data_IF_076275234850
#
_entry.id   IF_076275234850
#
_cell.length_a   1.000
_cell.length_b   1.000
_cell.length_c   1.000
_cell.angle_alpha   90.00
_cell.angle_beta   90.00
_cell.angle_gamma   90.00
#
_symmetry.space_group_name_H-M   'P 1'
#
loop_
_entity.id
_entity.type
_entity.pdbx_description
1 polymer ?
#
# COMPACT_ATOMS: atom_id res chain seq x y z
N UNK A 1 -17.84 -14.29 4.12
CA UNK A 1 -18.08 -12.75 3.26
C UNK A 1 -19.62 -12.61 4.06
N UNK A 2 -20.94 -13.62 4.43
CA UNK A 2 -21.84 -13.30 5.03
C UNK A 2 -21.32 -12.11 6.74
N UNK A 3 -20.13 -12.26 7.33
CA UNK A 3 -20.06 -10.99 8.30
C UNK A 3 -19.50 -10.30 8.41
N UNK A 4 -19.25 -9.92 6.44
CA UNK A 4 -18.72 -8.03 6.14
C UNK A 4 -19.58 -7.72 5.54
N UNK A 5 -21.13 -7.77 5.79
CA UNK A 5 -21.86 -6.76 4.98
C UNK A 5 -21.60 -5.32 5.87
N UNK A 6 -21.08 -4.39 5.10
CA UNK A 6 -20.96 -3.20 5.69
C UNK A 6 -19.57 -3.06 6.33
N UNK A 7 -18.83 -3.97 6.12
CA UNK A 7 -17.28 -3.93 6.48
C UNK A 7 -16.37 -4.27 5.25
N UNK A 8 -14.93 -3.81 6.04
CA UNK A 8 -14.01 -3.24 4.60
C UNK A 8 -12.99 -4.80 4.68
N UNK A 9 -12.60 -5.41 3.24
CA UNK A 9 -12.03 -6.56 3.26
C UNK A 9 -10.74 -5.75 3.12
N UNK A 10 -9.94 -6.37 3.64
CA UNK A 10 -8.20 -5.95 3.14
C UNK A 10 -7.32 -7.06 3.08
N UNK A 11 -6.74 -6.57 1.86
CA UNK A 11 -6.27 -8.02 1.53
C UNK A 11 -4.68 -7.34 1.46
N UNK A 12 -4.00 -7.93 2.15
CA UNK A 12 -2.06 -7.24 2.32
C UNK A 12 -1.33 -8.32 1.40
N UNK A 13 -0.55 -7.76 0.46
CA UNK A 13 0.38 -8.43 -0.85
C UNK A 13 -0.58 -9.24 -1.55
N UNK A 14 -1.62 -8.44 -2.27
CA UNK A 14 -2.62 -9.14 -2.40
C UNK A 14 -2.26 -9.68 -4.25
N UNK A 15 -1.02 -8.83 -4.59
CA UNK A 15 -0.31 -9.28 -5.80
C UNK A 15 -0.34 -11.20 -5.68
N UNK A 16 0.39 -11.86 -4.79
CA UNK A 16 0.64 -13.09 -4.02
C UNK A 16 -1.19 -14.17 -5.03
N UNK A 17 -2.59 -13.31 -5.19
CA UNK A 17 -3.18 -13.92 -5.57
C UNK A 17 -2.99 -13.90 -7.22
N UNK A 18 -1.99 -13.67 -7.55
CA UNK A 18 -1.34 -14.08 -8.73
C UNK A 18 -0.32 -14.78 -8.72
N UNK A 19 -0.88 -16.17 -9.78
CA UNK A 19 0.60 -17.10 -9.69
C UNK A 19 0.80 -17.47 -11.06
N UNK A 20 2.11 -16.81 -11.90
CA UNK A 20 2.60 -16.98 -12.88
C UNK A 20 2.87 -18.45 -13.50
N UNK A 21 2.72 -19.43 -12.61
CA UNK A 21 2.72 -20.92 -13.28
C UNK A 21 1.06 -21.16 -13.14
N UNK A 22 0.36 -20.38 -13.41
CA UNK A 22 -0.91 -20.81 -13.79
C UNK A 22 -1.67 -21.70 -13.02
N UNK A 23 -1.56 -21.90 -11.67
CA UNK A 23 -2.36 -22.75 -10.40
C UNK A 23 -3.81 -21.94 -9.99
N UNK A 24 -4.50 -22.72 -10.65
CA UNK A 24 -6.10 -21.99 -10.84
C UNK A 24 -6.73 -21.62 -9.62
N UNK A 25 -6.09 -22.17 -8.06
CA UNK A 25 -7.30 -22.00 -7.53
C UNK A 25 -6.95 -20.00 -6.84
N UNK A 26 -5.65 -19.30 -7.09
CA UNK A 26 -5.62 -18.29 -6.95
C UNK A 26 -6.41 -17.12 -7.91
N UNK A 27 -6.37 -17.78 -9.10
CA UNK A 27 -7.39 -17.11 -9.99
C UNK A 27 -8.86 -17.26 -9.39
N UNK A 28 -9.01 -18.41 -9.29
CA UNK A 28 -10.68 -18.66 -8.56
C UNK A 28 -11.02 -17.84 -7.40
N UNK A 29 -10.14 -18.13 -6.55
CA UNK A 29 -10.39 -16.76 -5.35
C UNK A 29 -10.44 -15.35 -5.75
N UNK A 30 -10.08 -14.90 -6.92
CA UNK A 30 -9.50 -13.18 -6.97
C UNK A 30 -11.19 -13.62 -8.30
N UNK A 31 -11.58 -14.31 -8.84
CA UNK A 31 -13.18 -14.69 -9.89
C UNK A 31 -14.00 -14.60 -8.69
N UNK A 32 -13.89 -15.36 -7.41
CA UNK A 32 -15.56 -15.10 -6.41
C UNK A 32 -15.37 -14.18 -6.00
N UNK A 33 -13.73 -13.16 -5.27
CA UNK A 33 -14.39 -11.54 -4.87
C UNK A 33 -14.80 -10.68 -5.64
N UNK A 34 -14.61 -11.20 -7.35
CA UNK A 34 -15.12 -10.10 -8.02
C UNK A 34 -16.73 -10.09 -8.50
N UNK A 35 -17.09 -11.62 -8.59
CA UNK A 35 -17.83 -12.14 -8.37
C UNK A 35 -19.16 -11.22 -7.39
N UNK A 36 -18.57 -11.62 -6.22
CA UNK A 36 -18.84 -11.23 -4.63
C UNK A 36 -19.12 -9.65 -4.81
N UNK A 37 -18.51 -8.78 -5.75
CA UNK A 37 -18.56 -7.55 -5.78
C UNK A 37 -19.13 -7.17 -7.22
N UNK A 38 -20.08 -8.24 -7.67
CA UNK A 38 -20.97 -7.93 -8.44
C UNK A 38 -22.39 -8.26 -8.14
N UNK A 39 -22.49 -9.08 -6.63
CA UNK A 39 -23.89 -9.41 -6.81
C UNK A 39 -24.54 -8.31 -6.42
N UNK A 40 -26.53 -8.08 -6.17
CA UNK A 40 -26.69 -7.18 -5.71
C UNK A 40 -26.56 -6.90 -4.04
N UNK A 41 -26.39 -8.27 -3.23
CA UNK A 41 -26.15 -8.69 -1.83
C UNK A 41 -25.28 -8.21 -1.05
N UNK A 42 -23.75 -7.57 -2.37
CA UNK A 42 -22.63 -6.84 -1.57
C UNK A 42 -22.24 -5.55 -2.30
N UNK A 43 -22.67 -5.76 -3.49
CA UNK A 43 -22.87 -4.20 -4.34
C UNK A 43 -23.21 -2.85 -3.40
N UNK A 44 -22.34 -2.24 -3.26
CA UNK A 44 -22.51 -0.84 -2.54
C UNK A 44 -22.52 -1.28 -1.19
N UNK A 45 -22.09 -2.36 -0.63
CA UNK A 45 -21.96 -2.66 0.84
C UNK A 45 -20.71 -3.08 1.54
N UNK A 46 -20.04 -3.19 0.68
CA UNK A 46 -18.58 -3.70 1.28
C UNK A 46 -17.11 -2.94 0.42
N UNK A 47 -16.45 -2.60 1.07
CA UNK A 47 -15.12 -2.09 0.51
C UNK A 47 -14.04 -3.17 0.51
N UNK A 48 -13.50 -3.18 -0.57
CA UNK A 48 -12.21 -3.90 -0.75
C UNK A 48 -11.22 -3.58 -0.75
N UNK A 49 -10.12 -3.51 -0.51
CA UNK A 49 -8.78 -2.62 -0.34
C UNK A 49 -7.65 -3.89 -0.63
N UNK A 50 -7.27 -3.81 -2.14
CA UNK A 50 -5.73 -4.60 -1.99
C UNK A 50 -4.30 -3.80 -2.09
N UNK A 51 -4.19 -4.31 -1.45
CA UNK A 51 -2.49 -3.55 -0.49
C UNK A 51 -1.44 -4.33 -1.11
N UNK A 52 -0.17 -4.21 -1.91
CA UNK A 52 0.89 -4.17 -1.99
C UNK A 52 1.93 -3.22 -2.46
N UNK A 53 3.17 -3.88 -3.11
CA UNK A 53 3.99 -2.89 -4.13
C UNK A 53 3.57 -2.69 -5.65
N UNK A 54 3.32 -0.95 -5.91
CA UNK A 54 2.99 -0.79 -7.05
C UNK A 54 3.32 -2.05 -8.24
N UNK A 55 4.36 -1.91 -8.36
CA UNK A 55 4.58 -2.90 -9.71
C UNK A 55 4.34 -3.94 -9.92
N UNK A 56 4.27 -4.31 -8.53
CA UNK A 56 3.21 -6.03 -8.48
C UNK A 56 1.51 -6.23 -8.96
N UNK A 57 1.33 -4.93 -8.22
CA UNK A 57 0.00 -4.56 -7.79
C UNK A 57 -0.39 -4.30 -9.52
N UNK A 58 -0.07 -3.59 -10.48
CA UNK A 58 -0.17 -3.00 -11.27
C UNK A 58 -0.01 -4.57 -12.58
N UNK A 59 0.95 -5.42 -12.06
CA UNK A 59 1.08 -6.58 -12.59
C UNK A 59 -0.35 -7.19 -12.45
N UNK A 60 -0.71 -7.52 -11.14
CA UNK A 60 -2.22 -8.59 -10.37
C UNK A 60 -3.01 -7.99 -11.57
N UNK A 61 -3.49 -6.14 -11.41
CA UNK A 61 -4.68 -6.12 -12.12
C UNK A 61 -4.99 -6.06 -13.54
N UNK A 62 -3.52 -6.48 -14.30
CA UNK A 62 -3.02 -6.19 -15.42
C UNK A 62 -3.79 -8.43 -16.01
N UNK A 63 -3.25 -8.55 -15.33
CA UNK A 63 -2.84 -10.31 -15.44
C UNK A 63 -4.02 -11.33 -15.03
N UNK A 64 -4.66 -10.88 -14.12
CA UNK A 64 -4.91 -11.90 -13.32
C UNK A 64 -6.73 -11.71 -13.87
N UNK A 65 -7.08 -10.02 -14.19
CA UNK A 65 -8.97 -10.76 -14.59
C UNK A 65 -9.25 -9.01 -15.25
N UNK A 66 -9.23 -8.91 -16.89
CA UNK A 66 -9.76 -7.61 -16.73
C UNK A 66 -11.03 -6.75 -15.89
N UNK A 67 -11.69 -7.64 -15.62
CA UNK A 67 -13.03 -7.51 -14.91
C UNK A 67 -12.72 -6.65 -13.42
N UNK A 68 -11.53 -7.63 -12.50
CA UNK A 68 -11.00 -7.53 -11.56
C UNK A 68 -10.89 -5.46 -11.80
N UNK A 69 -9.74 -5.42 -12.95
CA UNK A 69 -9.39 -4.15 -13.21
C UNK A 69 -10.23 -3.10 -13.48
N UNK A 70 -11.16 -3.33 -13.86
CA UNK A 70 -13.12 -2.24 -14.03
C UNK A 70 -13.57 -2.09 -12.58
N UNK A 71 -13.20 -2.71 -11.82
CA UNK A 71 -13.55 -2.71 -10.50
C UNK A 71 -12.99 -2.26 -9.21
N UNK A 72 -11.82 -2.05 -9.54
CA UNK A 72 -11.18 -1.46 -9.10
C UNK A 72 -11.36 0.28 -8.93
N UNK A 73 -11.81 1.09 -8.57
CA UNK A 73 -12.30 2.53 -8.68
C UNK A 73 -11.45 3.45 -8.40
N UNK A 74 -10.55 3.40 -7.05
CA UNK A 74 -9.75 4.16 -6.76
C UNK A 74 -7.55 3.57 -6.70
N UNK A 75 -7.00 4.10 -7.50
CA UNK A 75 -6.06 3.72 -6.80
C UNK A 75 -4.98 5.12 -6.02
N UNK A 76 -4.11 3.95 -4.60
CA UNK A 76 -3.73 5.22 -3.61
C UNK A 76 -2.35 5.01 -3.53
N UNK A 77 -1.78 5.58 -4.29
CA UNK A 77 -0.06 5.31 -3.91
C UNK A 77 0.20 5.82 -3.22
N UNK A 78 1.15 5.34 -2.32
CA UNK A 78 1.92 5.35 -0.89
C UNK A 78 3.38 5.82 -1.53
N UNK A 79 3.99 7.18 -1.66
CA UNK A 79 5.55 7.15 -2.10
C UNK A 79 6.36 7.16 -0.55
N UNK A 80 7.61 6.65 -1.42
CA UNK A 80 8.28 6.54 -0.23
C UNK A 80 8.82 8.16 0.43
N UNK A 81 9.10 7.98 1.98
CA UNK A 81 9.26 9.63 2.51
C UNK A 81 10.95 9.60 2.15
N UNK A 82 10.91 10.74 1.50
CA UNK A 82 12.10 11.36 1.41
C UNK A 82 13.14 11.55 3.35
N UNK A 83 14.15 11.83 2.71
CA UNK A 83 14.86 12.32 4.32
C UNK A 83 14.29 13.40 4.92
N UNK A 84 13.64 14.46 4.84
CA UNK A 84 13.43 15.32 5.71
C UNK A 84 11.86 14.67 6.44
N UNK A 85 11.18 14.13 5.80
CA UNK A 85 10.08 13.81 6.15
C UNK A 85 9.96 12.38 6.82
N UNK A 86 10.95 11.45 6.68
CA UNK A 86 11.12 10.74 7.63
C UNK A 86 11.85 11.04 8.86
N UNK A 87 12.61 12.05 8.67
CA UNK A 87 13.21 12.50 10.02
C UNK A 87 12.01 13.29 10.61
N UNK A 88 11.54 13.74 10.10
CA UNK A 88 10.21 14.50 11.17
C UNK A 88 9.35 13.21 11.89
N UNK A 89 9.02 12.45 10.95
CA UNK A 89 7.87 11.15 11.64
C UNK A 89 8.59 10.40 12.42
N UNK A 90 10.57 10.33 12.15
CA UNK A 90 10.72 9.56 13.75
C UNK A 90 10.95 10.53 14.58
N UNK A 91 11.24 12.22 14.79
CA UNK A 91 11.57 12.99 15.56
C UNK A 91 9.81 12.88 16.77
N UNK A 92 8.52 12.69 15.77
CA UNK A 92 7.31 12.39 16.53
C UNK A 92 7.18 11.23 16.90
N UNK A 93 7.17 10.39 16.32
CA UNK A 93 7.77 8.98 17.12
C UNK A 93 8.18 9.03 18.64
N UNK A 94 9.31 9.41 18.32
CA UNK A 94 10.36 9.37 19.84
C UNK A 94 9.48 10.56 20.90
N UNK A 95 8.94 11.75 20.64
CA UNK A 95 8.16 12.31 21.36
C UNK A 95 6.88 11.80 22.30
N UNK A 96 6.35 10.93 21.14
CA UNK A 96 5.27 9.82 22.01
C UNK A 96 5.44 8.88 22.54
N UNK A 97 6.67 8.44 22.87
CA UNK A 97 6.97 7.19 23.39
C UNK A 97 8.14 7.82 24.50
N UNK A 98 8.05 9.26 24.48
CA UNK A 98 9.01 9.53 25.62
C UNK A 98 10.46 9.51 25.32
N UNK A 99 11.04 8.64 24.35
CA UNK A 99 12.24 8.15 24.16
C UNK A 99 13.23 9.57 23.48
N UNK A 100 14.53 10.15 24.20
CA UNK A 100 14.77 11.04 23.58
C UNK A 100 16.28 10.45 22.72
N UNK A 101 16.70 10.26 21.55
CA UNK A 101 17.91 10.08 21.28
C UNK A 101 19.10 10.65 22.12
N UNK A 102 20.13 8.99 22.28
CA UNK A 102 21.23 9.38 23.01
C UNK A 102 22.14 10.38 22.33
N UNK A 103 22.29 11.95 22.70
CA UNK A 103 23.12 12.68 21.91
C UNK A 103 22.25 13.38 20.67
N UNK A 104 22.49 14.85 21.32
CA UNK A 104 22.25 16.03 20.40
C UNK A 104 22.46 15.93 19.42
N UNK A 105 21.34 15.79 18.41
CA UNK A 105 21.11 16.11 16.84
C UNK A 105 21.53 17.54 16.32
N UNK A 106 21.80 18.29 17.47
CA UNK A 106 22.00 19.41 16.81
C UNK A 106 22.80 19.69 15.88
N UNK A 107 24.11 18.85 15.48
CA UNK A 107 25.14 18.72 14.75
C UNK A 107 24.95 18.27 13.25
N UNK A 108 22.97 17.75 12.69
CA UNK A 108 22.87 17.31 11.75
C UNK A 108 21.91 18.70 10.80
N UNK A 109 21.81 19.47 11.72
CA UNK A 109 21.74 20.90 10.90
C UNK A 109 22.97 21.76 10.63
N UNK A 110 24.15 21.58 11.10
CA UNK A 110 25.28 22.06 10.53
C UNK A 110 25.82 20.90 9.54
N UNK A 111 25.66 19.79 9.66
CA UNK A 111 26.32 18.71 8.87
C UNK A 111 25.46 18.60 7.32
N UNK A 112 23.58 18.79 7.38
CA UNK A 112 23.10 18.64 5.99
C UNK A 112 23.10 20.30 5.74
N UNK A 113 23.75 20.98 5.74
CA UNK A 113 24.09 22.30 5.93
C UNK A 113 25.48 22.24 4.34
N UNK A 114 26.07 21.29 4.62
CA UNK A 114 26.92 20.89 3.71
C UNK A 114 26.40 19.69 2.45
N UNK A 115 25.44 19.06 3.44
CA UNK A 115 25.11 17.64 2.11
C UNK A 115 24.00 18.58 0.96
N UNK A 116 23.44 20.58 1.02
CA UNK A 116 22.73 20.84 0.36
C UNK A 116 23.27 21.04 -1.19
N UNK A 117 24.62 20.98 -1.12
CA UNK A 117 25.29 20.77 -2.69
C UNK A 117 25.48 19.56 -3.09
N UNK A 118 24.98 18.43 -2.33
CA UNK A 118 25.13 17.10 -3.20
C UNK A 118 23.95 16.55 -3.26
N UNK A 119 23.21 17.43 -3.59
CA UNK A 119 21.51 17.23 -3.58
C UNK A 119 21.22 18.14 -5.03
N UNK A 120 22.15 18.18 -6.14
CA UNK A 120 21.91 18.58 -7.65
C UNK A 120 21.07 17.95 -8.51
N UNK A 121 20.04 18.45 -8.94
CA UNK A 121 19.68 17.39 -10.48
C UNK A 121 20.59 17.23 -10.88
N UNK A 122 21.20 16.04 -12.38
CA UNK A 122 21.53 15.77 -13.23
C UNK A 122 20.82 16.31 -14.07
#
# INVERSE_FOLDING_TARGET
FDSARGAVLFIDEAYRLYDPLGRSYMQEAVDEIVTLLTEEQYRGKMVVIFAGYAGQMTELLNKVNPGLKSRVSDVIDFPDFDAAAASELAAQQLSEKRLTLPGDLGGLDDELGGAKDLLRPW
#
